data_IF_501009902254
#
_entry.id   IF_501009902254
#
_cell.length_a   1.000
_cell.length_b   1.000
_cell.length_c   1.000
_cell.angle_alpha   90.00
_cell.angle_beta   90.00
_cell.angle_gamma   90.00
#
_symmetry.space_group_name_H-M   'P 1'
#
loop_
_entity.id
_entity.type
_entity.pdbx_description
1 polymer ?
#
# COMPACT_ATOMS: atom_id res chain seq x y z
N UNK A 1 34.69 -36.43 -18.05
CA UNK A 1 33.73 -36.59 -17.34
C UNK A 1 32.44 -36.09 -18.03
N UNK A 2 31.45 -37.28 -18.61
CA UNK A 2 30.53 -36.69 -19.56
C UNK A 2 29.57 -35.34 -18.32
N UNK A 3 29.26 -34.21 -18.95
CA UNK A 3 28.08 -33.72 -18.13
C UNK A 3 26.77 -34.68 -18.71
N UNK A 4 26.38 -35.27 -17.90
CA UNK A 4 25.05 -35.85 -17.80
C UNK A 4 23.95 -34.68 -18.06
N UNK A 5 23.77 -34.10 -18.99
CA UNK A 5 22.50 -33.43 -18.94
C UNK A 5 20.79 -33.75 -18.68
N UNK A 6 20.93 -34.03 -17.19
CA UNK A 6 19.47 -33.74 -16.87
C UNK A 6 19.16 -32.20 -16.54
N UNK A 7 18.71 -31.46 -17.38
CA UNK A 7 17.93 -30.36 -17.32
C UNK A 7 16.85 -30.42 -16.58
N UNK A 8 17.15 -30.59 -15.00
CA UNK A 8 16.60 -30.94 -13.67
C UNK A 8 15.46 -29.08 -14.38
N UNK A 9 14.33 -29.64 -14.93
CA UNK A 9 13.25 -28.60 -15.32
C UNK A 9 13.22 -27.80 -14.32
N UNK A 10 13.87 -26.70 -14.43
CA UNK A 10 13.47 -25.91 -13.20
C UNK A 10 12.10 -25.67 -12.81
N UNK A 11 11.52 -25.14 -11.34
CA UNK A 11 10.89 -25.41 -11.13
C UNK A 11 9.79 -24.47 -12.06
N UNK A 12 8.82 -24.50 -12.16
CA UNK A 12 7.93 -23.01 -13.08
C UNK A 12 7.36 -22.04 -12.29
N UNK A 13 7.97 -20.81 -12.74
CA UNK A 13 8.02 -19.51 -11.63
C UNK A 13 6.80 -19.14 -11.40
N UNK A 14 5.13 -19.59 -12.48
CA UNK A 14 4.19 -18.86 -11.82
C UNK A 14 3.19 -20.46 -11.69
N UNK A 15 2.01 -20.59 -10.79
CA UNK A 15 0.99 -21.14 -10.43
C UNK A 15 -0.04 -20.98 -11.91
N UNK A 16 -0.33 -22.36 -12.07
CA UNK A 16 -1.52 -22.04 -12.99
C UNK A 16 -3.03 -21.63 -12.28
N UNK A 17 -3.72 -21.08 -13.12
CA UNK A 17 -4.81 -20.14 -12.91
C UNK A 17 -5.30 -19.57 -11.31
N UNK A 18 -3.72 -18.58 -11.05
CA UNK A 18 -3.95 -17.96 -10.15
C UNK A 18 -5.07 -16.94 -9.99
N UNK A 19 -5.21 -16.03 -10.49
CA UNK A 19 -6.62 -15.34 -10.06
C UNK A 19 -7.40 -15.91 -9.42
N UNK A 20 -7.92 -17.26 -10.19
CA UNK A 20 -8.79 -17.67 -9.76
C UNK A 20 -8.68 -18.35 -8.28
N UNK A 21 -7.25 -19.01 -7.99
CA UNK A 21 -6.86 -19.39 -6.75
C UNK A 21 -7.22 -18.32 -5.61
N UNK A 22 -6.38 -17.38 -5.89
CA UNK A 22 -6.53 -15.70 -4.99
C UNK A 22 -7.57 -15.60 -4.58
N UNK A 23 -9.11 -15.73 -5.54
CA UNK A 23 -10.21 -15.59 -5.49
C UNK A 23 -11.10 -16.67 -3.99
N UNK A 24 -10.14 -17.78 -4.17
CA UNK A 24 -11.03 -18.52 -3.08
C UNK A 24 -10.78 -18.34 -1.31
N UNK A 25 -9.76 -17.32 -1.72
CA UNK A 25 -8.92 -17.11 -0.16
C UNK A 25 -10.09 -15.67 0.58
N UNK A 26 -11.02 -15.22 -0.02
CA UNK A 26 -11.72 -14.45 0.71
C UNK A 26 -12.55 -15.23 1.84
N UNK A 27 -12.99 -16.79 1.55
CA UNK A 27 -13.68 -17.06 2.71
C UNK A 27 -12.78 -17.55 4.13
N UNK A 28 -11.93 -18.16 3.91
CA UNK A 28 -10.57 -19.02 4.93
C UNK A 28 -10.25 -17.38 5.67
N UNK A 29 -10.07 -16.62 4.66
CA UNK A 29 -9.44 -15.08 5.63
C UNK A 29 -10.54 -14.56 6.71
N UNK A 30 -11.52 -14.41 6.00
CA UNK A 30 -13.01 -13.72 6.93
C UNK A 30 -13.09 -14.69 7.65
N UNK A 31 -13.48 -15.70 7.57
CA UNK A 31 -13.49 -16.55 8.61
C UNK A 31 -12.30 -16.79 9.56
N UNK A 32 -11.50 -16.81 9.56
CA UNK A 32 -9.81 -16.57 10.65
C UNK A 32 -10.05 -14.91 11.22
N UNK A 33 -10.49 -14.06 10.91
CA UNK A 33 -10.56 -12.84 11.26
C UNK A 33 -11.49 -12.59 11.99
N UNK A 34 -12.84 -12.80 11.83
CA UNK A 34 -14.01 -13.00 12.43
C UNK A 34 -13.34 -13.93 13.64
N UNK A 35 -13.44 -15.01 13.56
CA UNK A 35 -12.72 -15.71 14.94
C UNK A 35 -11.79 -14.98 15.64
N UNK A 36 -10.82 -14.59 15.54
CA UNK A 36 -9.82 -13.73 16.18
C UNK A 36 -10.58 -12.26 16.71
N UNK A 37 -11.49 -11.94 15.75
CA UNK A 37 -12.31 -10.45 16.35
C UNK A 37 -13.22 -11.27 17.38
N UNK A 38 -13.97 -12.50 17.28
CA UNK A 38 -14.47 -12.65 18.80
C UNK A 38 -14.02 -12.56 20.39
N UNK A 39 -12.59 -13.73 19.74
CA UNK A 39 -11.56 -13.64 20.54
C UNK A 39 -10.96 -12.66 21.71
N UNK A 40 -10.41 -12.05 20.73
CA UNK A 40 -10.26 -10.11 20.97
C UNK A 40 -11.29 -9.44 21.60
N UNK A 41 -12.23 -9.57 21.58
CA UNK A 41 -13.64 -9.24 22.31
C UNK A 41 -13.88 -9.31 23.33
N UNK A 42 -14.04 -10.65 23.40
CA UNK A 42 -14.43 -11.19 24.86
C UNK A 42 -13.01 -11.15 25.86
N UNK A 43 -11.64 -10.87 25.14
CA UNK A 43 -10.42 -10.62 26.13
C UNK A 43 -10.66 -8.89 26.52
N UNK A 44 -11.42 -8.18 25.69
CA UNK A 44 -11.32 -6.50 26.02
C UNK A 44 -12.97 -6.02 26.48
N UNK A 45 -13.74 -7.09 26.65
CA UNK A 45 -15.24 -6.84 26.63
C UNK A 45 -15.57 -7.00 28.29
N UNK A 46 -16.32 -6.07 29.19
CA UNK A 46 -16.76 -6.58 30.38
C UNK A 46 -18.48 -5.77 30.24
N UNK A 47 -19.12 -6.59 30.64
CA UNK A 47 -21.04 -6.06 30.69
C UNK A 47 -20.84 -5.52 29.81
N UNK A 48 -20.66 -6.49 28.43
CA UNK A 48 -21.44 -6.38 27.03
C UNK A 48 -20.58 -5.31 26.36
N UNK A 49 -19.65 -4.14 26.87
CA UNK A 49 -18.94 -3.06 26.38
C UNK A 49 -17.46 -3.05 26.04
N UNK A 50 -16.42 -2.72 25.50
CA UNK A 50 -14.92 -2.62 25.38
C UNK A 50 -14.86 -1.92 26.27
N UNK A 51 -13.54 -2.23 26.97
CA UNK A 51 -13.40 -1.22 27.81
C UNK A 51 -11.47 -0.92 27.88
N UNK A 52 -11.32 0.44 27.84
CA UNK A 52 -10.24 0.74 27.77
C UNK A 52 -8.83 0.09 28.45
N UNK A 53 -9.16 -0.02 30.09
CA UNK A 53 -8.08 -0.75 30.44
C UNK A 53 -8.18 -2.06 30.57
N UNK A 54 -8.73 -2.57 29.60
CA UNK A 54 -9.26 -4.10 29.03
C UNK A 54 -7.92 -3.85 27.87
N UNK A 55 -8.05 -3.22 26.86
CA UNK A 55 -7.41 -2.67 25.55
C UNK A 55 -6.02 -2.60 25.87
N UNK A 56 -5.99 -1.82 26.80
CA UNK A 56 -4.20 -1.25 27.45
C UNK A 56 -3.67 -2.89 27.99
N UNK A 57 -4.87 -3.83 28.97
CA UNK A 57 -3.80 -4.87 29.12
C UNK A 57 -3.99 -5.59 28.42
N UNK A 58 -4.86 -5.62 27.64
CA UNK A 58 -4.36 -6.78 26.16
C UNK A 58 -4.01 -6.27 24.95
N UNK A 59 -3.31 -5.40 24.93
CA UNK A 59 -2.57 -4.43 24.08
C UNK A 59 -1.93 -5.19 22.97
N UNK A 60 -1.67 -6.39 22.91
CA UNK A 60 -0.80 -7.37 22.44
C UNK A 60 -1.61 -8.29 21.37
N UNK A 61 -2.79 -7.89 21.77
CA UNK A 61 -4.07 -9.33 21.24
C UNK A 61 -4.87 -7.98 20.61
N UNK A 62 -5.31 -6.92 20.72
CA UNK A 62 -5.70 -5.47 20.32
C UNK A 62 -5.19 -4.89 19.01
N UNK A 63 -3.70 -4.77 19.13
CA UNK A 63 -2.90 -4.70 17.58
C UNK A 63 -2.96 -5.20 16.97
N UNK A 64 -2.37 -6.98 17.62
CA UNK A 64 -2.57 -7.93 16.60
C UNK A 64 -3.26 -7.70 15.43
N UNK A 65 -4.68 -7.88 16.24
CA UNK A 65 -6.13 -7.86 15.25
C UNK A 65 -5.92 -6.90 14.16
N UNK A 66 -5.73 -5.52 14.59
CA UNK A 66 -5.57 -4.88 13.41
C UNK A 66 -4.36 -5.25 12.44
N UNK A 67 -3.45 -5.61 12.86
CA UNK A 67 -2.10 -6.26 11.90
C UNK A 67 -2.72 -7.45 11.06
N UNK A 68 -3.74 -8.06 11.65
CA UNK A 68 -4.14 -9.58 10.84
C UNK A 68 -5.43 -8.94 9.92
N UNK A 69 -6.53 -8.33 10.26
CA UNK A 69 -6.85 -7.31 9.14
C UNK A 69 -6.28 -6.43 8.07
N UNK A 70 -5.28 -6.16 8.51
CA UNK A 70 -4.36 -5.32 7.22
C UNK A 70 -3.51 -6.38 6.17
N UNK A 71 -3.52 -7.79 6.77
CA UNK A 71 -3.11 -8.79 5.97
C UNK A 71 -4.07 -9.21 5.22
N UNK A 72 -4.86 -9.53 5.51
CA UNK A 72 -6.64 -9.98 5.15
C UNK A 72 -7.01 -9.35 4.37
N UNK A 73 -6.97 -7.61 4.46
CA UNK A 73 -7.25 -7.03 3.71
C UNK A 73 -6.35 -6.54 2.51
N UNK A 74 -5.25 -6.17 2.43
CA UNK A 74 -4.06 -6.63 1.28
C UNK A 74 -4.29 -7.61 0.84
N UNK A 75 -4.07 -8.93 1.01
CA UNK A 75 -4.40 -10.03 0.06
C UNK A 75 -5.40 -9.67 -0.97
N UNK A 76 -6.78 -9.22 -0.26
CA UNK A 76 -8.11 -8.94 -0.63
C UNK A 76 -8.28 -7.96 -1.67
N UNK A 77 -7.12 -6.70 -1.72
CA UNK A 77 -6.76 -5.91 -2.16
C UNK A 77 -5.99 -6.15 -3.38
N UNK A 78 -4.64 -7.12 -3.55
CA UNK A 78 -4.11 -7.43 -4.26
C UNK A 78 -5.27 -8.92 -5.20
N UNK A 79 -5.78 -9.45 -4.75
CA UNK A 79 -7.03 -10.06 -5.53
C UNK A 79 -7.82 -9.22 -6.45
N UNK A 80 -8.23 -8.20 -5.96
CA UNK A 80 -9.00 -7.20 -6.67
C UNK A 80 -8.32 -6.29 -7.60
N UNK A 81 -7.38 -5.84 -7.81
CA UNK A 81 -6.66 -5.66 -8.55
C UNK A 81 -6.05 -6.35 -9.62
N UNK A 82 -5.50 -7.62 -9.33
CA UNK A 82 -5.53 -8.68 -10.48
C UNK A 82 -6.88 -9.24 -11.28
N UNK A 83 -8.06 -8.82 -10.67
CA UNK A 83 -9.27 -9.28 -11.05
C UNK A 83 -9.56 -8.15 -12.19
N UNK A 84 -9.36 -6.48 -11.97
CA UNK A 84 -9.52 -5.71 -12.49
C UNK A 84 -8.36 -5.69 -13.91
N UNK A 85 -7.55 -5.79 -13.41
CA UNK A 85 -5.72 -5.91 -14.70
C UNK A 85 -6.19 -7.36 -15.82
N UNK A 86 -6.76 -8.23 -15.62
CA UNK A 86 -7.19 -8.86 -16.04
C UNK A 86 -8.76 -8.38 -16.87
N UNK A 87 -9.83 -8.19 -16.54
CA UNK A 87 -10.48 -7.38 -17.23
C UNK A 87 -10.01 -6.49 -18.36
N UNK A 88 -9.33 -5.74 -17.86
CA UNK A 88 -8.69 -4.63 -18.53
C UNK A 88 -7.29 -5.45 -19.81
N UNK A 89 -7.23 -6.79 -19.82
CA UNK A 89 -6.33 -7.35 -20.37
C UNK A 89 -4.73 -7.13 -20.18
N UNK A 90 -4.63 -5.84 -19.27
CA UNK A 90 -3.11 -5.92 -18.88
C UNK A 90 -2.69 -6.51 -17.68
N UNK A 91 -3.03 -7.94 -16.86
CA UNK A 91 -2.73 -8.71 -15.94
C UNK A 91 -1.68 -9.59 -17.13
N UNK A 92 -0.29 -9.11 -16.57
CA UNK A 92 0.79 -9.80 -17.36
C UNK A 92 1.55 -10.96 -16.59
N UNK A 93 3.10 -10.84 -16.87
CA UNK A 93 3.91 -12.12 -16.28
C UNK A 93 4.65 -11.39 -14.89
N UNK A 94 4.64 -9.82 -14.73
CA UNK A 94 4.95 -9.25 -13.72
C UNK A 94 3.98 -9.47 -12.50
N UNK A 95 2.75 -8.79 -13.06
CA UNK A 95 1.64 -8.72 -12.18
C UNK A 95 1.47 -10.50 -11.43
N UNK A 96 1.46 -11.55 -12.03
CA UNK A 96 1.02 -12.36 -11.63
C UNK A 96 2.14 -13.29 -10.67
N UNK A 97 3.22 -12.86 -11.28
CA UNK A 97 4.40 -12.66 -9.95
C UNK A 97 4.72 -12.03 -9.00
N UNK A 98 3.73 -10.86 -8.91
CA UNK A 98 3.78 -9.61 -7.60
C UNK A 98 2.68 -10.33 -6.82
N UNK A 99 1.57 -11.29 -7.39
CA UNK A 99 0.71 -11.40 -6.83
C UNK A 99 0.84 -12.96 -6.13
N UNK A 100 1.26 -13.55 -6.62
CA UNK A 100 1.58 -14.81 -6.21
C UNK A 100 2.64 -14.57 -4.84
N UNK A 101 3.60 -13.97 -5.16
CA UNK A 101 4.70 -13.80 -4.40
C UNK A 101 4.54 -12.86 -3.08
N UNK A 102 3.44 -11.87 -2.93
CA UNK A 102 2.86 -11.43 -1.91
C UNK A 102 2.09 -12.14 -1.61
N UNK A 103 0.67 -12.72 -1.81
CA UNK A 103 -0.21 -13.56 -1.39
C UNK A 103 0.91 -14.73 -0.27
N UNK A 104 1.46 -15.18 -1.43
CA UNK A 104 2.28 -16.56 -0.30
C UNK A 104 3.28 -16.04 0.71
N UNK A 105 3.84 -15.03 0.82
CA UNK A 105 4.73 -14.47 2.04
C UNK A 105 3.11 -14.04 2.93
N UNK A 106 2.49 -12.96 2.34
CA UNK A 106 1.83 -13.36 3.52
C UNK A 106 0.65 -14.16 4.61
N UNK A 107 0.44 -14.74 3.78
CA UNK A 107 -0.45 -16.03 3.83
C UNK A 107 0.35 -17.09 5.29
N UNK A 108 1.94 -17.07 4.61
CA UNK A 108 2.74 -17.40 5.97
C UNK A 108 3.18 -16.75 7.33
N UNK A 109 3.14 -15.71 7.06
CA UNK A 109 3.16 -14.94 7.69
C UNK A 109 2.29 -14.52 8.89
N UNK A 110 0.66 -14.85 8.12
CA UNK A 110 -0.62 -14.82 9.06
C UNK A 110 -0.06 -15.76 9.97
N UNK A 111 0.34 -17.23 9.24
CA UNK A 111 0.71 -18.66 10.05
C UNK A 111 1.71 -18.46 11.22
N UNK A 112 2.97 -18.13 10.58
CA UNK A 112 4.54 -18.29 11.29
C UNK A 112 4.73 -16.89 12.50
N UNK A 113 3.79 -15.43 11.89
CA UNK A 113 3.72 -14.70 12.76
C UNK A 113 4.46 -13.33 12.01
N UNK A 114 3.19 -12.56 12.02
CA UNK A 114 2.94 -11.20 11.48
C UNK A 114 4.10 -10.17 12.35
N UNK A 115 5.35 -9.66 11.83
CA UNK A 115 5.77 -8.58 12.24
C UNK A 115 5.14 -7.43 12.33
N UNK A 116 4.96 -6.98 13.39
CA UNK A 116 5.06 -5.53 13.90
C UNK A 116 5.83 -4.91 13.87
N UNK A 117 6.86 -5.03 14.51
CA UNK A 117 8.29 -4.40 14.11
C UNK A 117 9.27 -5.35 14.14
N UNK A 118 10.55 -5.00 14.33
CA UNK A 118 11.59 -6.18 14.79
C UNK A 118 11.69 -6.93 15.98
N UNK A 119 10.88 -6.68 16.97
CA UNK A 119 11.01 -7.05 18.08
C UNK A 119 9.55 -7.80 18.08
N UNK A 120 8.91 -7.72 17.43
CA UNK A 120 6.91 -7.88 17.91
C UNK A 120 7.07 -8.31 17.06
N UNK A 121 6.89 -9.40 17.16
CA UNK A 121 6.00 -10.64 16.27
C UNK A 121 4.98 -11.03 16.75
N UNK A 122 4.07 -11.09 15.68
CA UNK A 122 2.17 -11.61 16.37
C UNK A 122 2.30 -12.63 16.01
N UNK A 123 1.72 -13.55 16.66
CA UNK A 123 0.88 -14.94 16.59
C UNK A 123 -0.15 -14.95 16.38
N UNK A 124 -0.80 -16.10 15.71
CA UNK A 124 -2.39 -15.81 16.04
C UNK A 124 -2.85 -16.11 17.92
N UNK A 125 -2.25 -17.32 18.10
CA UNK A 125 -2.46 -17.50 19.70
C UNK A 125 -2.47 -16.34 20.53
N UNK A 126 -1.61 -15.26 20.23
CA UNK A 126 -1.67 -13.82 20.95
C UNK A 126 -2.49 -13.86 21.03
N UNK A 127 -3.64 -13.98 19.82
CA UNK A 127 -5.48 -13.01 19.64
C UNK A 127 -6.17 -14.16 20.66
N UNK A 128 -5.37 -15.24 20.95
CA UNK A 128 -7.00 -16.37 21.59
C UNK A 128 -7.26 -17.27 20.49
N UNK A 129 -6.80 -17.60 19.49
CA UNK A 129 -6.90 -18.51 18.27
C UNK A 129 -6.17 -20.04 18.82
N UNK A 130 -7.29 -21.25 19.06
CA UNK A 130 -6.63 -22.11 18.98
C UNK A 130 -6.31 -23.15 18.36
N UNK A 131 -5.51 -23.97 18.10
CA UNK A 131 -4.41 -24.82 17.26
C UNK A 131 -5.57 -25.44 16.08
N UNK A 132 -6.70 -25.56 16.26
CA UNK A 132 -7.58 -25.95 15.56
C UNK A 132 -8.38 -24.92 14.83
N UNK A 133 -8.42 -23.91 14.90
CA UNK A 133 -8.53 -22.73 13.96
C UNK A 133 -7.19 -22.34 13.27
N UNK A 134 -6.47 -22.30 13.63
CA UNK A 134 -4.93 -21.97 12.79
C UNK A 134 -5.20 -23.66 11.91
N UNK A 135 -5.04 -24.43 12.10
CA UNK A 135 -5.52 -25.83 11.62
C UNK A 135 -6.35 -25.38 10.22
N UNK A 136 -7.44 -25.11 11.01
CA UNK A 136 -8.74 -25.20 9.79
C UNK A 136 -8.10 -23.94 8.54
N UNK A 137 -8.15 -23.10 9.19
CA UNK A 137 -7.56 -22.19 7.97
C UNK A 137 -6.11 -22.27 7.27
N UNK A 138 -5.22 -23.37 7.59
CA UNK A 138 -4.05 -23.90 7.03
C UNK A 138 -4.57 -25.36 6.55
N UNK A 139 -5.31 -25.56 6.61
CA UNK A 139 -6.43 -27.37 5.57
C UNK A 139 -7.11 -26.61 4.68
N UNK A 140 -7.00 -25.26 4.41
CA UNK A 140 -8.26 -24.80 3.07
C UNK A 140 -6.69 -24.47 1.91
N UNK A 141 -7.56 -25.86 0.23
CA UNK A 141 -6.51 -25.82 -0.32
C UNK A 141 -5.65 -25.02 -0.87
N UNK A 142 -5.93 -24.11 -0.86
CA UNK A 142 -5.57 -22.66 -1.97
C UNK A 142 -5.08 -21.84 -0.83
N UNK A 143 -5.33 -21.92 0.55
CA UNK A 143 -4.23 -21.17 1.29
C UNK A 143 -3.04 -22.35 2.03
N UNK A 144 -2.85 -23.47 1.80
CA UNK A 144 -1.79 -24.21 1.52
C UNK A 144 -0.84 -23.79 0.07
N UNK A 145 -1.94 -24.18 -0.77
CA UNK A 145 -0.77 -24.13 -2.21
C UNK A 145 -0.32 -23.08 -2.40
N UNK A 146 -0.77 -21.81 -2.34
CA UNK A 146 0.31 -20.28 -2.70
C UNK A 146 0.68 -19.89 -1.50
N UNK A 147 0.76 -20.51 0.14
CA UNK A 147 1.79 -20.35 1.09
C UNK A 147 3.19 -20.98 0.78
N UNK A 148 2.81 -22.38 0.05
CA UNK A 148 3.86 -23.43 0.06
C UNK A 148 4.74 -22.98 -1.22
N UNK A 149 3.40 -22.61 -2.06
CA UNK A 149 4.57 -22.59 -3.43
C UNK A 149 4.80 -20.74 -4.24
N UNK A 150 3.88 -20.11 -3.59
CA UNK A 150 3.80 -18.68 -3.79
C UNK A 150 5.20 -17.52 -4.03
N UNK A 151 5.88 -17.93 -2.96
CA UNK A 151 6.83 -17.13 -2.60
C UNK A 151 8.20 -18.09 -3.18
N UNK A 152 8.75 -18.60 -4.35
CA UNK A 152 9.45 -19.66 -4.20
C UNK A 152 10.48 -18.43 -5.00
N UNK A 153 11.72 -19.58 -4.61
CA UNK A 153 13.13 -18.80 -5.42
C UNK A 153 13.10 -18.30 -6.69
N UNK A 154 12.77 -19.52 -8.01
CA UNK A 154 12.56 -19.15 -9.00
C UNK A 154 11.26 -18.09 -9.40
N UNK A 155 10.01 -18.23 -8.78
CA UNK A 155 8.96 -16.42 -8.84
C UNK A 155 10.08 -15.66 -8.47
N UNK A 156 10.82 -15.45 -7.55
CA UNK A 156 11.53 -14.52 -6.99
C UNK A 156 12.60 -13.85 -7.85
N UNK A 157 13.30 -14.91 -8.52
CA UNK A 157 14.32 -14.82 -9.56
C UNK A 157 13.92 -13.70 -10.82
N UNK A 158 12.56 -14.58 -11.68
CA UNK A 158 12.28 -14.01 -12.16
C UNK A 158 11.57 -13.27 -12.68
N UNK A 159 10.94 -12.85 -10.86
CA UNK A 159 10.68 -11.07 -10.33
C UNK A 159 11.58 -10.28 -11.01
N UNK A 160 12.79 -10.57 -10.29
CA UNK A 160 13.76 -9.64 -10.57
C UNK A 160 14.32 -9.51 -11.95
N UNK A 161 14.26 -10.32 -12.50
CA UNK A 161 15.32 -10.80 -13.74
C UNK A 161 13.88 -9.11 -14.83
N UNK A 162 12.33 -9.37 -14.92
CA UNK A 162 11.70 -8.65 -15.27
C UNK A 162 12.14 -6.86 -14.70
N UNK A 163 11.83 -7.18 -13.42
CA UNK A 163 12.08 -5.64 -12.84
C UNK A 163 13.52 -5.16 -13.82
N UNK A 164 14.83 -5.97 -13.99
CA UNK A 164 15.81 -5.46 -14.53
C UNK A 164 15.50 -5.08 -16.06
N UNK A 165 14.60 -5.66 -16.36
CA UNK A 165 14.01 -5.13 -17.87
C UNK A 165 12.92 -4.12 -17.74
N UNK A 166 12.85 -3.54 -16.98
CA UNK A 166 11.82 -2.98 -17.04
C UNK A 166 11.83 -1.12 -17.06
N UNK A 167 12.40 -0.97 -18.34
CA UNK A 167 13.14 0.21 -18.50
C UNK A 167 12.03 1.21 -18.98
N UNK A 168 11.70 2.91 -18.79
CA UNK A 168 10.89 3.50 -19.01
C UNK A 168 9.56 3.21 -18.82
N UNK A 169 9.08 2.21 -17.39
CA UNK A 169 8.00 2.10 -16.78
C UNK A 169 7.98 3.27 -15.97
N UNK A 170 6.68 3.36 -15.36
CA UNK A 170 6.71 4.32 -14.36
C UNK A 170 6.98 3.31 -12.66
N UNK A 171 6.27 1.99 -12.39
CA UNK A 171 5.84 1.10 -11.57
C UNK A 171 6.58 0.09 -12.19
N UNK A 172 6.78 -1.16 -11.01
CA UNK A 172 6.72 -2.75 -11.49
C UNK A 172 5.25 -3.53 -11.27
N UNK A 173 4.81 -3.54 -12.49
CA UNK A 173 3.12 -3.80 -12.85
C UNK A 173 3.36 -2.93 -13.02
N UNK A 174 1.94 -2.76 -13.80
CA UNK A 174 0.76 -1.75 -13.76
C UNK A 174 -0.25 -2.02 -12.71
N UNK A 175 -0.65 -0.28 -12.70
CA UNK A 175 -0.72 0.08 -11.19
C UNK A 175 -2.54 -0.56 -11.22
N UNK A 176 -2.98 -0.37 -13.01
CA UNK A 176 -4.40 -0.28 -12.61
C UNK A 176 -5.11 0.66 -12.56
N UNK A 177 -4.90 1.91 -12.60
CA UNK A 177 -4.91 3.29 -12.77
C UNK A 177 -5.74 3.51 -13.65
N UNK A 178 -6.52 4.90 -14.36
CA UNK A 178 -6.59 5.42 -15.26
C UNK A 178 -5.95 5.90 -15.82
N UNK A 179 -5.71 6.46 -17.44
CA UNK A 179 -4.92 6.84 -18.09
C UNK A 179 -4.55 8.44 -17.22
N UNK A 180 -5.62 9.05 -16.78
CA UNK A 180 -5.12 10.81 -16.16
C UNK A 180 -4.30 10.34 -15.19
N UNK A 181 -4.63 9.84 -14.28
CA UNK A 181 -4.19 9.30 -12.85
C UNK A 181 -2.66 8.75 -13.55
N UNK A 182 -2.27 7.92 -14.90
CA UNK A 182 -0.85 8.06 -15.05
C UNK A 182 0.02 9.02 -15.49
N UNK A 183 -0.76 9.84 -16.62
CA UNK A 183 -0.12 10.90 -16.90
C UNK A 183 0.07 12.00 -15.98
N UNK A 184 -0.64 12.22 -14.66
CA UNK A 184 -0.52 13.11 -13.34
C UNK A 184 0.86 12.41 -12.80
N UNK A 185 1.24 11.02 -13.08
CA UNK A 185 2.34 10.40 -12.51
C UNK A 185 3.37 10.70 -12.86
N UNK A 186 3.34 10.55 -14.59
CA UNK A 186 4.67 10.72 -15.52
C UNK A 186 5.14 12.56 -15.44
N UNK A 187 4.12 13.18 -15.05
CA UNK A 187 4.55 14.93 -14.75
C UNK A 187 5.17 15.14 -13.92
N UNK A 188 4.44 14.46 -12.72
CA UNK A 188 5.45 14.93 -11.33
C UNK A 188 6.58 13.98 -11.18
N UNK A 189 7.02 12.32 -11.62
CA UNK A 189 8.08 11.74 -11.61
C UNK A 189 9.20 12.92 -12.34
N UNK A 190 8.34 13.39 -14.01
CA UNK A 190 9.79 14.42 -14.67
C UNK A 190 10.44 15.28 -13.77
N UNK A 191 9.13 15.99 -13.02
CA UNK A 191 9.90 17.01 -11.63
C UNK A 191 10.53 16.78 -11.05
N UNK A 192 10.33 15.56 -10.25
CA UNK A 192 10.84 14.41 -9.53
C UNK A 192 12.75 14.31 -10.00
N UNK A 193 12.71 13.91 -10.82
CA UNK A 193 14.10 13.10 -11.42
C UNK A 193 14.22 14.60 -11.88
N UNK A 194 14.01 15.52 -12.05
CA UNK A 194 14.49 16.59 -12.77
C UNK A 194 14.64 17.87 -11.67
N UNK A 195 14.00 18.33 -10.91
CA UNK A 195 14.32 19.46 -9.61
C UNK A 195 14.39 18.76 -8.02
N UNK A 196 14.38 17.12 -8.10
CA UNK A 196 14.66 17.11 -6.86
C UNK A 196 15.46 15.91 -6.33
N UNK A 197 15.39 15.15 -7.29
CA UNK A 197 16.22 13.78 -6.59
C UNK A 197 17.80 14.24 -6.85
N UNK A 198 18.42 15.18 -7.94
CA UNK A 198 19.19 15.40 -8.39
C UNK A 198 19.91 16.62 -6.94
N UNK A 199 19.20 17.17 -6.54
CA UNK A 199 19.75 18.41 -5.97
C UNK A 199 19.89 18.04 -4.47
N UNK A 200 18.63 16.74 -4.14
CA UNK A 200 18.35 15.99 -2.74
C UNK A 200 19.66 16.17 -1.77
N UNK A 201 20.93 15.66 -2.12
CA UNK A 201 22.09 15.49 -1.88
C UNK A 201 22.58 16.65 -1.38
N UNK A 202 23.11 17.56 -1.82
CA UNK A 202 23.07 19.17 -1.55
C UNK A 202 22.53 19.28 -0.61
N UNK A 203 21.22 19.67 -0.52
CA UNK A 203 20.45 20.66 0.45
C UNK A 203 20.89 19.89 1.65
N UNK A 204 20.87 18.31 2.17
CA UNK A 204 21.21 17.76 3.33
C UNK A 204 22.69 18.16 3.67
N UNK A 205 23.74 18.01 2.32
CA UNK A 205 25.37 18.51 2.68
C UNK A 205 25.10 19.55 3.54
N UNK A 206 24.19 20.58 3.57
CA UNK A 206 24.14 21.94 3.93
C UNK A 206 23.34 22.59 4.87
N UNK A 207 22.50 21.19 5.18
CA UNK A 207 21.56 21.16 6.32
C UNK A 207 20.44 23.19 5.96
N UNK A 208 20.30 22.44 4.24
CA UNK A 208 19.34 23.92 3.93
C UNK A 208 17.95 23.49 4.03
N UNK A 209 16.90 24.65 3.94
CA UNK A 209 15.64 24.26 3.84
C UNK A 209 15.84 23.87 2.39
N UNK A 210 14.43 22.89 1.93
CA UNK A 210 13.70 22.87 0.40
C UNK A 210 13.90 24.18 -0.23
N UNK A 211 14.75 24.37 -1.54
CA UNK A 211 15.02 25.87 -2.14
C UNK A 211 13.10 26.52 -2.41
N UNK A 212 12.95 27.78 -1.82
CA UNK A 212 11.57 28.46 -2.34
C UNK A 212 11.29 28.04 -3.67
N UNK A 213 12.60 28.22 -4.57
CA UNK A 213 11.92 27.98 -5.93
C UNK A 213 11.36 26.81 -6.27
N UNK A 214 11.58 25.77 -6.00
CA UNK A 214 10.73 24.27 -5.72
C UNK A 214 9.50 24.35 -5.20
N UNK A 215 8.79 25.25 -3.94
CA UNK A 215 7.43 25.60 -3.34
C UNK A 215 6.88 26.60 -4.57
N UNK A 216 7.52 27.66 -5.04
CA UNK A 216 6.94 28.05 -6.39
C UNK A 216 6.84 27.42 -7.40
N UNK A 217 7.77 26.61 -8.13
CA UNK A 217 7.39 25.21 -9.54
C UNK A 217 6.15 24.74 -8.86
N UNK A 218 5.69 23.99 -7.74
CA UNK A 218 4.82 23.51 -6.93
C UNK A 218 3.60 24.23 -6.91
N UNK A 219 3.61 25.32 -6.86
CA UNK A 219 2.44 25.75 -6.73
C UNK A 219 1.77 26.21 -8.08
N UNK A 220 2.78 27.09 -8.81
CA UNK A 220 2.30 27.21 -10.13
C UNK A 220 1.97 25.71 -11.41
N UNK A 221 2.47 24.44 -10.67
CA UNK A 221 1.91 23.31 -10.96
C UNK A 221 0.44 22.80 -10.10
N UNK A 222 -0.04 23.52 -9.41
CA UNK A 222 -1.10 23.88 -8.63
C UNK A 222 -1.43 22.57 -7.83
N UNK A 223 0.06 22.22 -7.14
CA UNK A 223 -0.29 21.57 -5.91
C UNK A 223 -0.85 21.53 -4.71
N UNK A 224 -1.07 22.84 -4.31
CA UNK A 224 -1.50 23.17 -3.21
C UNK A 224 -2.54 23.46 -2.94
N UNK A 225 -3.04 23.49 -4.04
CA UNK A 225 -4.30 23.64 -4.65
C UNK A 225 -5.22 21.98 -5.04
N UNK A 226 -4.59 21.14 -5.23
CA UNK A 226 -4.95 19.92 -6.32
C UNK A 226 -6.29 19.02 -5.52
N UNK A 227 -6.78 19.23 -4.24
CA UNK A 227 -8.11 18.86 -4.30
C UNK A 227 -9.33 19.63 -3.53
N UNK A 228 -8.78 21.33 -3.32
CA UNK A 228 -9.62 22.24 -3.21
C UNK A 228 -10.54 22.17 -4.36
N UNK A 229 -11.78 22.60 -3.96
CA UNK A 229 -12.61 23.03 -5.27
C UNK A 229 -12.72 24.21 -5.71
N UNK A 230 -12.99 23.84 -7.23
CA UNK A 230 -12.44 25.40 -8.44
C UNK A 230 -12.96 26.55 -7.68
N UNK A 231 -14.37 26.58 -6.93
CA UNK A 231 -14.67 27.97 -6.67
C UNK A 231 -14.26 28.77 -5.67
N UNK A 232 -13.33 27.72 -5.05
CA UNK A 232 -12.43 28.40 -4.09
C UNK A 232 -10.76 28.42 -4.43
N UNK A 233 -10.44 28.63 -5.26
CA UNK A 233 -9.41 28.71 -6.58
C UNK A 233 -8.41 27.78 -6.71
N UNK A 234 -8.89 26.38 -6.65
CA UNK A 234 -7.95 24.59 -6.69
C UNK A 234 -8.48 24.25 -7.78
N UNK A 235 -8.39 22.95 -7.95
CA UNK A 235 -8.53 22.66 -9.21
C UNK A 235 -9.53 21.45 -9.23
N UNK A 236 -10.17 20.67 -8.12
CA UNK A 236 -11.32 20.29 -7.86
C UNK A 236 -10.54 18.45 -7.61
N UNK A 237 -9.64 18.25 -8.14
CA UNK A 237 -9.28 16.86 -8.52
C UNK A 237 -9.42 15.97 -6.86
N UNK A 238 -9.59 14.53 -7.80
CA UNK A 238 -9.46 13.35 -6.61
C UNK A 238 -8.65 13.18 -5.95
N UNK A 239 -9.25 12.67 -4.31
CA UNK A 239 -7.69 12.31 -3.36
C UNK A 239 -6.45 10.84 -4.39
N UNK A 240 -7.47 10.55 -4.88
CA UNK A 240 -6.59 9.40 -5.98
C UNK A 240 -5.08 10.13 -6.76
N UNK A 241 -5.64 11.45 -7.32
CA UNK A 241 -4.74 12.45 -8.23
C UNK A 241 -4.06 12.48 -6.85
N UNK A 242 -3.70 13.22 -6.15
CA UNK A 242 -3.16 14.04 -4.84
C UNK A 242 -2.50 12.50 -4.32
N UNK A 243 -2.76 11.09 -4.10
CA UNK A 243 -2.18 10.33 -3.73
C UNK A 243 -1.08 10.09 -4.98
N UNK A 244 -1.07 10.07 -6.10
CA UNK A 244 -0.26 9.79 -7.29
C UNK A 244 0.88 10.86 -6.70
N UNK A 245 0.40 12.35 -7.28
CA UNK A 245 1.06 13.67 -7.11
C UNK A 245 2.21 13.35 -5.29
N UNK A 246 1.82 12.87 -4.25
CA UNK A 246 2.27 12.82 -2.86
C UNK A 246 3.18 11.56 -3.73
N UNK A 247 3.11 10.54 -4.44
CA UNK A 247 4.37 9.48 -4.21
C UNK A 247 5.13 9.72 -5.40
N UNK A 248 4.86 10.73 -6.27
CA UNK A 248 6.14 11.10 -7.15
C UNK A 248 6.93 12.12 -6.37
N UNK A 249 6.23 12.93 -5.72
CA UNK A 249 7.01 13.68 -5.28
C UNK A 249 7.77 13.46 -3.94
N UNK A 250 7.09 12.66 -2.97
CA UNK A 250 7.76 11.51 -1.78
C UNK A 250 8.91 10.88 -2.36
N UNK A 251 9.25 10.12 -3.45
CA UNK A 251 10.05 9.16 -4.58
C UNK A 251 11.11 10.01 -4.50
N UNK A 252 11.11 11.59 -4.99
CA UNK A 252 12.43 12.48 -4.91
C UNK A 252 12.58 12.44 -3.58
N UNK A 253 11.84 12.88 -2.90
CA UNK A 253 12.17 13.72 -1.12
C UNK A 253 10.97 13.44 -0.45
N UNK A 254 10.89 13.15 0.62
CA UNK A 254 9.33 12.76 1.41
C UNK A 254 8.98 14.45 1.57
N UNK A 255 10.32 15.28 1.57
CA UNK A 255 10.26 16.71 2.10
C UNK A 255 9.22 17.73 1.00
N UNK A 256 9.58 16.94 0.17
CA UNK A 256 8.99 18.04 -1.24
C UNK A 256 7.28 17.12 -1.34
N UNK A 257 6.74 16.08 -1.47
CA UNK A 257 5.68 15.56 -1.21
C UNK A 257 5.16 15.72 -0.20
N UNK A 258 5.53 16.01 1.46
CA UNK A 258 4.91 16.50 2.37
C UNK A 258 4.31 17.85 2.60
N UNK A 259 4.63 18.75 1.31
CA UNK A 259 4.65 20.02 1.25
C UNK A 259 3.35 20.29 0.61
N UNK A 260 2.70 19.76 -0.38
CA UNK A 260 1.44 19.24 -0.93
C UNK A 260 0.30 18.72 0.51
N UNK A 261 1.17 17.27 0.69
CA UNK A 261 0.28 17.01 2.08
C UNK A 261 -0.14 17.77 3.18
N UNK A 262 0.85 18.92 3.17
CA UNK A 262 0.20 19.91 4.66
C UNK A 262 -0.76 21.36 4.20
N UNK A 263 -1.11 21.66 2.45
CA UNK A 263 -2.01 21.87 2.44
C UNK A 263 -3.23 21.61 2.34
N UNK A 264 -2.95 20.08 1.32
CA UNK A 264 -4.25 19.54 1.37
C UNK A 264 -5.21 19.33 2.87
N UNK A 265 -4.38 18.64 3.83
CA UNK A 265 -5.28 18.33 5.47
C UNK A 265 -5.37 19.92 5.84
N UNK A 266 -4.65 21.06 5.48
CA UNK A 266 -5.52 22.27 6.28
C UNK A 266 -6.20 22.92 6.01
N UNK A 267 -6.65 22.87 3.85
CA UNK A 267 -7.56 23.04 3.28
C UNK A 267 -8.80 22.06 3.48
N UNK A 268 -8.64 20.72 3.52
CA UNK A 268 -9.75 20.03 4.35
C UNK A 268 -10.49 20.57 6.02
N UNK A 269 -9.29 20.87 6.76
CA UNK A 269 -9.98 21.13 8.11
C UNK A 269 -10.82 22.41 7.88
N UNK A 270 -10.18 23.20 6.99
CA UNK A 270 -11.40 24.60 6.53
C UNK A 270 -12.38 24.29 5.94
N UNK A 271 -12.55 23.06 5.24
CA UNK A 271 -13.67 22.88 4.46
C UNK A 271 -14.78 22.13 5.39
N UNK A 272 -13.88 21.13 6.37
CA UNK A 272 -14.98 20.71 7.50
C UNK A 272 -15.35 21.20 7.92
N UNK A 273 -14.36 22.09 9.10
CA UNK A 273 -14.96 22.93 10.17
C UNK A 273 -15.52 24.18 9.65
N UNK A 274 -15.01 24.76 9.19
CA UNK A 274 -15.04 26.20 8.67
C UNK A 274 -16.38 26.99 8.36
N UNK A 275 -16.53 28.13 8.51
CA UNK A 275 -17.77 29.70 8.25
C UNK A 275 -17.18 29.69 6.98
N UNK A 276 -18.43 30.24 6.13
CA UNK A 276 -18.28 30.50 4.58
C UNK A 276 -17.66 31.59 4.51
N UNK A 277 -17.30 32.56 5.59
CA UNK A 277 -15.86 33.24 5.20
C UNK A 277 -14.61 32.95 5.35
N UNK A 278 -14.42 31.92 6.46
CA UNK A 278 -12.96 31.28 6.53
C UNK A 278 -12.73 30.63 5.44
N UNK A 279 -13.77 29.75 4.81
CA UNK A 279 -13.28 29.03 3.53
C UNK A 279 -13.02 30.30 2.23
N UNK A 280 -14.33 31.23 2.08
CA UNK A 280 -13.66 32.35 1.19
C UNK A 280 -12.06 33.44 1.47
N UNK A 281 -11.83 33.00 2.69
CA UNK A 281 -10.67 33.96 2.78
C UNK A 281 -9.72 33.18 2.67
N UNK A 282 -9.03 31.71 3.63
CA UNK A 282 -8.04 31.17 3.38
C UNK A 282 -8.06 30.13 2.27
N UNK A 283 -8.68 29.74 1.90
CA UNK A 283 -8.86 28.48 0.94
C UNK A 283 -7.93 28.83 -0.34
N UNK A 284 -8.67 29.94 -1.04
CA UNK A 284 -8.01 30.29 -2.23
C UNK A 284 -6.34 30.42 -2.29
N UNK A 285 -6.05 31.75 -0.78
CA UNK A 285 -4.70 31.99 -0.66
C UNK A 285 -3.92 30.54 -0.27
N UNK A 286 -4.42 29.38 0.29
CA UNK A 286 -4.05 27.93 0.33
C UNK A 286 -3.23 27.51 -0.91
N UNK A 287 -4.68 27.08 -1.65
CA UNK A 287 -4.46 26.82 -3.41
C UNK A 287 -3.72 27.85 -3.84
N UNK A 288 -3.27 29.05 -4.16
CA UNK A 288 -2.24 29.44 -4.93
C UNK A 288 -0.92 29.36 -3.52
N UNK A 289 -0.59 28.76 -2.64
CA UNK A 289 0.74 28.82 -1.94
C UNK A 289 1.31 29.96 -1.51
N UNK A 290 0.45 31.00 -1.21
CA UNK A 290 0.18 32.48 -0.72
C UNK A 290 0.25 32.31 0.58
N UNK A 291 0.08 31.27 1.36
CA UNK A 291 -0.26 30.88 2.59
C UNK A 291 0.15 29.13 2.78
N UNK A 292 1.25 29.03 3.64
CA UNK A 292 1.77 27.76 3.91
C UNK A 292 1.61 27.23 4.96
#
# INVERSE_FOLDING_TARGET
MPHDGQDMTAPAALLDNLAARVATLAAPLDSLLATATDRVRALVSEGGAVKGALIDRHQRAAHGLAWLATYVEAIRQMGAWASRLSEARTFGEIEALILQIGVGEYLWQIQGGIPMNQGEILKLTDMGLAPQDIGAFMSAPEVMTLATAGNSAAARARLVALMRENHGRATFGASGLDDELEMIRDQFRRFADEKVAPFAHEWHLKDEFIPMEIIEELAEMGVFGLTIPENLGGFGLSKASMVVVSEELSRGYIGVGSLGTRSEIAAELILAGGTDEQKSEWLPKIASAEIL
#
